data_IF_642672950462
#
_entry.id   IF_642672950462
#
_cell.length_a   1.000
_cell.length_b   1.000
_cell.length_c   1.000
_cell.angle_alpha   90.00
_cell.angle_beta   90.00
_cell.angle_gamma   90.00
#
_symmetry.space_group_name_H-M   'P 1'
#
loop_
_entity.id
_entity.type
_entity.pdbx_description
1 polymer ?
#
# COMPACT_ATOMS: atom_id res chain seq x y z
N UNK A 1 -4.22 14.71 10.21
CA UNK A 1 -3.81 15.24 8.51
C UNK A 1 -3.87 16.81 8.71
N UNK A 2 -2.99 16.96 7.62
CA UNK A 2 -3.05 18.75 7.64
C UNK A 2 -3.68 19.69 7.06
N UNK A 3 -4.05 20.33 7.10
CA UNK A 3 -5.32 21.22 6.82
C UNK A 3 -4.81 21.19 5.36
N UNK A 4 -5.57 20.98 4.30
CA UNK A 4 -5.59 21.26 3.01
C UNK A 4 -6.29 21.99 1.86
N UNK A 5 -7.00 23.25 3.32
CA UNK A 5 -7.71 23.93 2.29
C UNK A 5 -6.90 25.44 2.00
N UNK A 6 -7.32 25.98 0.27
CA UNK A 6 -6.08 26.86 0.06
C UNK A 6 -7.27 27.81 -0.80
N UNK A 7 -7.02 28.98 -1.32
CA UNK A 7 -7.49 30.15 -1.81
C UNK A 7 -6.61 30.41 -3.46
N UNK A 8 -6.78 29.94 -4.66
CA UNK A 8 -6.42 31.02 -5.62
C UNK A 8 -7.39 31.75 -6.25
N UNK A 9 -6.33 33.17 -6.74
CA UNK A 9 -6.88 34.53 -7.02
C UNK A 9 -5.75 34.30 -8.30
N UNK A 10 -6.75 34.39 -9.33
CA UNK A 10 -6.18 35.02 -10.44
C UNK A 10 -6.67 36.08 -11.16
N UNK A 11 -6.06 37.35 -11.15
CA UNK A 11 -6.60 38.72 -11.67
C UNK A 11 -4.99 38.66 -13.37
N UNK A 12 -6.06 39.71 -14.00
CA UNK A 12 -5.11 40.16 -15.29
C UNK A 12 -3.52 40.05 -15.21
N UNK A 13 -2.85 40.38 -14.23
CA UNK A 13 -1.27 40.74 -13.79
C UNK A 13 -0.65 39.80 -12.72
N UNK A 14 -1.78 39.31 -12.09
CA UNK A 14 -0.90 38.58 -10.88
C UNK A 14 -1.85 36.91 -10.47
N UNK A 15 -1.09 36.26 -9.77
CA UNK A 15 -1.69 35.00 -9.37
C UNK A 15 -1.16 34.74 -7.77
N UNK A 16 -2.18 34.87 -6.58
CA UNK A 16 -1.56 34.78 -5.43
C UNK A 16 -2.67 33.07 -4.86
N UNK A 17 -1.68 32.16 -4.67
CA UNK A 17 -1.57 30.88 -3.86
C UNK A 17 -1.73 31.54 -2.40
N UNK A 18 -2.85 30.98 -1.72
CA UNK A 18 -2.74 31.07 -0.22
C UNK A 18 -3.06 29.67 0.54
N UNK A 19 -2.45 29.00 1.47
CA UNK A 19 -3.09 28.16 2.26
C UNK A 19 -2.38 28.56 3.64
N UNK A 20 -3.05 27.45 4.72
CA UNK A 20 -2.36 27.64 5.87
C UNK A 20 -1.04 26.39 6.28
N UNK A 21 -1.14 25.59 5.00
CA UNK A 21 0.22 24.38 4.89
C UNK A 21 0.57 24.20 3.72
N UNK A 22 1.78 23.39 3.71
CA UNK A 22 2.45 23.61 2.70
C UNK A 22 1.43 22.32 1.63
N UNK A 23 0.72 21.41 1.92
CA UNK A 23 -0.11 20.38 1.24
C UNK A 23 -1.55 21.48 0.40
N UNK A 24 -1.87 22.50 1.41
CA UNK A 24 -2.88 23.28 0.56
C UNK A 24 -2.36 24.37 -0.68
N UNK A 25 -1.00 25.01 -0.43
CA UNK A 25 -0.04 25.32 -1.54
C UNK A 25 -0.12 24.65 -2.62
N UNK A 26 0.30 23.15 -2.39
CA UNK A 26 0.44 21.67 -3.24
C UNK A 26 -1.01 21.87 -4.39
N UNK A 27 -2.02 21.77 -3.53
CA UNK A 27 -3.85 21.32 -4.04
C UNK A 27 -3.54 22.83 -4.85
N UNK A 28 -3.21 24.03 -3.96
CA UNK A 28 -3.49 25.66 -4.85
C UNK A 28 -3.30 25.53 -6.24
N UNK A 29 -2.10 25.38 -6.16
CA UNK A 29 -0.47 24.70 -7.64
C UNK A 29 -1.40 23.55 -8.48
N UNK A 30 -2.06 22.51 -8.23
CA UNK A 30 -2.59 21.70 -8.92
C UNK A 30 -3.83 22.62 -9.58
N UNK A 31 -4.55 22.52 -8.68
CA UNK A 31 -5.98 23.21 -9.28
C UNK A 31 -5.56 24.86 -10.22
N UNK A 32 -4.24 25.40 -10.36
CA UNK A 32 -3.79 26.09 -11.48
C UNK A 32 -3.48 25.65 -12.49
N UNK A 33 -2.31 24.51 -12.29
CA UNK A 33 -2.50 23.86 -13.29
C UNK A 33 -3.45 23.20 -14.22
N UNK A 34 -4.10 22.90 -13.62
CA UNK A 34 -5.92 22.40 -14.34
C UNK A 34 -6.77 23.20 -15.27
N UNK A 35 -6.47 24.67 -14.59
CA UNK A 35 -7.01 25.82 -15.17
C UNK A 35 -6.51 25.75 -16.48
N UNK A 36 -4.78 25.68 -16.33
CA UNK A 36 -3.55 26.47 -17.34
C UNK A 36 -4.19 25.39 -18.29
N UNK A 37 -4.40 24.35 -18.03
CA UNK A 37 -4.14 22.67 -19.28
C UNK A 37 -5.76 23.19 -20.07
N UNK A 38 -6.81 23.14 -19.32
CA UNK A 38 -7.75 23.23 -19.85
C UNK A 38 -8.06 24.43 -20.88
N UNK A 39 -7.50 25.49 -20.09
CA UNK A 39 -7.83 27.09 -21.35
C UNK A 39 -6.61 27.28 -22.06
N UNK A 40 -5.77 25.29 -22.40
CA UNK A 40 -4.69 25.90 -23.64
C UNK A 40 -3.61 26.67 -22.93
N UNK A 41 -3.08 26.87 -21.59
CA UNK A 41 -2.08 27.83 -21.67
C UNK A 41 -2.70 28.99 -20.56
N UNK A 42 -4.09 29.55 -21.29
CA UNK A 42 -4.22 30.56 -20.41
C UNK A 42 -5.72 30.43 -19.29
N UNK A 43 -5.15 30.95 -18.17
CA UNK A 43 -6.10 31.22 -17.34
C UNK A 43 -7.16 32.22 -17.00
N UNK A 44 -8.24 31.85 -17.03
CA UNK A 44 -9.10 33.18 -17.01
C UNK A 44 -9.11 34.17 -15.25
N UNK A 45 -9.48 35.33 -15.28
CA UNK A 45 -9.10 35.55 -14.16
C UNK A 45 -10.78 34.92 -13.41
N UNK A 46 -10.24 34.30 -11.83
CA UNK A 46 -11.57 33.63 -11.03
C UNK A 46 -10.72 34.07 -9.65
N UNK A 47 -11.48 33.59 -8.86
CA UNK A 47 -11.45 33.40 -7.56
C UNK A 47 -12.07 31.98 -6.53
N UNK A 48 -11.22 30.83 -6.34
CA UNK A 48 -11.66 29.64 -6.00
C UNK A 48 -10.82 29.51 -4.47
N UNK A 49 -11.97 29.16 -3.40
CA UNK A 49 -11.51 28.57 -2.15
C UNK A 49 -12.07 27.50 -2.18
N UNK A 50 -11.02 26.81 -1.57
CA UNK A 50 -11.65 24.98 -1.23
C UNK A 50 -10.63 24.19 -0.59
N UNK A 51 -11.68 23.98 -0.40
CA UNK A 51 -10.80 22.49 1.13
C UNK A 51 -11.68 21.10 1.01
N UNK A 52 -10.88 19.64 1.35
CA UNK A 52 -11.60 18.93 0.99
C UNK A 52 -12.23 18.40 1.56
N UNK A 53 -13.66 17.80 1.53
CA UNK A 53 -14.84 17.48 2.32
C UNK A 53 -14.69 16.13 2.86
N UNK A 54 -13.49 15.36 2.77
CA UNK A 54 -12.99 13.91 3.16
C UNK A 54 -11.72 13.93 3.58
N UNK A 55 -11.30 14.23 4.91
CA UNK A 55 -10.00 13.40 5.15
C UNK A 55 -9.14 12.48 4.68
N UNK A 56 -9.67 11.08 4.34
CA UNK A 56 -8.74 10.29 3.49
C UNK A 56 -9.72 10.08 2.48
N UNK A 57 -8.31 10.15 1.50
CA UNK A 57 -9.33 9.88 0.03
C UNK A 57 -8.19 8.87 -0.69
N UNK A 58 -8.28 7.65 -1.02
CA UNK A 58 -7.34 7.04 -1.11
C UNK A 58 -7.79 5.76 -2.69
N UNK A 59 -6.37 5.17 -2.54
CA UNK A 59 -6.21 4.50 -4.11
C UNK A 59 -5.49 3.40 -3.50
N UNK A 60 -6.08 1.79 -3.89
CA UNK A 60 -5.32 0.58 -3.45
C UNK A 60 -4.64 0.85 -5.31
N UNK A 61 -3.38 -0.09 -4.99
CA UNK A 61 -2.61 -0.89 -5.93
C UNK A 61 -2.07 -2.52 -5.49
N UNK A 62 -3.39 -3.32 -6.31
CA UNK A 62 -2.19 -4.75 -6.08
C UNK A 62 -1.54 -4.93 -7.37
N UNK A 63 0.15 -5.16 -6.28
CA UNK A 63 0.99 -5.28 -6.98
C UNK A 63 1.50 -7.24 -7.09
N UNK A 64 0.58 -7.39 -5.82
CA UNK A 64 0.84 -9.15 -5.87
C UNK A 64 0.50 -9.81 -7.33
N UNK A 65 -0.66 -9.21 -7.52
CA UNK A 65 -1.29 -10.37 -8.47
C UNK A 65 -0.63 -9.39 -9.72
N UNK A 66 -0.44 -8.15 -9.34
CA UNK A 66 -0.33 -7.48 -10.93
C UNK A 66 1.41 -7.19 -10.35
N UNK A 67 2.79 -7.27 -10.71
CA UNK A 67 3.90 -6.26 -10.32
C UNK A 67 3.51 -5.39 -11.70
N UNK A 68 3.36 -4.00 -11.37
CA UNK A 68 3.69 -2.83 -12.38
C UNK A 68 5.03 -2.27 -12.51
N UNK A 69 6.08 -2.05 -11.23
CA UNK A 69 7.02 -1.65 -11.36
C UNK A 69 6.97 -0.26 -10.93
N UNK A 70 8.39 0.21 -10.51
CA UNK A 70 8.69 1.35 -9.64
C UNK A 70 8.07 2.54 -10.50
N UNK A 71 8.48 2.62 -12.03
CA UNK A 71 7.69 4.12 -12.76
C UNK A 71 6.45 4.08 -13.07
N UNK A 72 5.57 2.95 -13.09
CA UNK A 72 4.30 2.78 -13.04
C UNK A 72 3.65 3.38 -11.77
N UNK A 73 4.11 2.88 -10.70
CA UNK A 73 3.74 3.27 -9.55
C UNK A 73 3.69 4.98 -9.08
N UNK A 74 5.04 5.45 -9.33
CA UNK A 74 5.39 6.77 -9.80
C UNK A 74 4.18 7.46 -10.51
N UNK A 75 3.73 7.14 -11.59
CA UNK A 75 2.53 7.64 -12.85
C UNK A 75 1.13 7.75 -11.96
N UNK A 76 1.41 6.40 -10.91
CA UNK A 76 -0.23 6.72 -10.19
C UNK A 76 -0.26 7.81 -9.19
N UNK A 77 1.02 7.75 -8.56
CA UNK A 77 0.92 9.29 -7.36
C UNK A 77 0.96 10.25 -8.26
N UNK A 78 1.24 10.67 -9.21
CA UNK A 78 1.01 11.97 -10.44
C UNK A 78 -0.21 12.06 -10.44
N UNK A 79 -1.23 11.06 -10.94
CA UNK A 79 -2.53 11.32 -11.07
C UNK A 79 -3.45 11.03 -9.69
N UNK A 80 -3.11 10.59 -8.80
CA UNK A 80 -3.21 10.59 -7.71
C UNK A 80 -3.20 12.24 -7.06
N UNK A 81 -1.89 12.47 -7.22
CA UNK A 81 -2.00 14.16 -6.63
C UNK A 81 -2.76 14.99 -7.80
N UNK A 82 -2.58 14.73 -9.35
CA UNK A 82 -3.86 15.75 -10.04
C UNK A 82 -5.68 15.51 -9.62
N UNK A 83 -5.92 14.18 -8.84
CA UNK A 83 -6.99 14.35 -8.68
C UNK A 83 -7.24 14.54 -6.85
N UNK A 84 -6.27 14.91 -6.05
CA UNK A 84 -6.21 15.08 -4.99
C UNK A 84 -6.38 14.28 -4.05
N UNK A 85 -5.84 13.10 -4.12
CA UNK A 85 -5.92 11.79 -3.50
C UNK A 85 -4.71 11.64 -2.91
N UNK A 86 -4.82 11.43 -1.56
CA UNK A 86 -3.77 11.73 -0.16
C UNK A 86 -3.15 10.67 0.25
N UNK A 87 -4.10 9.33 -0.09
CA UNK A 87 -3.70 7.64 0.65
C UNK A 87 -3.30 7.08 -0.01
N UNK A 88 -2.16 6.45 -0.58
CA UNK A 88 -1.69 5.05 -1.40
C UNK A 88 -1.88 3.90 -0.55
N UNK A 89 -3.07 2.91 -0.84
CA UNK A 89 -2.85 2.04 0.07
C UNK A 89 -2.03 0.86 -1.27
N UNK A 90 -0.87 0.22 -0.72
CA UNK A 90 0.17 -0.35 -1.56
C UNK A 90 -0.09 -1.61 -0.87
N UNK A 91 -0.36 -2.80 -1.55
CA UNK A 91 -1.08 -3.88 -1.47
C UNK A 91 -0.12 -5.17 -1.70
N UNK A 92 0.87 -5.32 -1.34
CA UNK A 92 2.59 -5.55 -1.99
C UNK A 92 2.39 -7.10 -1.69
N UNK A 93 1.57 -7.97 -0.68
CA UNK A 93 1.46 -9.47 -0.32
C UNK A 93 0.71 -10.09 -0.72
N UNK A 94 0.65 -11.08 -1.03
CA UNK A 94 -0.47 -11.94 -1.42
C UNK A 94 -0.33 -13.56 -1.99
N UNK A 95 -1.01 -14.09 -2.52
CA UNK A 95 -0.91 -15.73 -2.64
C UNK A 95 0.42 -15.88 -4.05
N UNK A 96 0.16 -15.26 -5.21
CA UNK A 96 0.86 -14.74 -5.95
C UNK A 96 2.44 -14.25 -5.63
N UNK A 97 2.69 -13.91 -5.41
CA UNK A 97 4.07 -13.48 -4.98
C UNK A 97 4.15 -12.15 -4.12
N UNK A 98 5.01 -12.00 -3.30
CA UNK A 98 5.80 -11.19 -2.25
C UNK A 98 6.42 -9.91 -2.89
N UNK A 99 6.34 -8.86 -2.67
CA UNK A 99 6.79 -7.96 -3.77
C UNK A 99 7.72 -6.83 -2.88
N UNK A 100 8.21 -7.36 -1.61
CA UNK A 100 8.84 -6.16 -0.63
C UNK A 100 10.27 -7.17 0.06
N UNK A 101 11.42 -6.13 -0.31
CA UNK A 101 12.83 -6.60 0.06
C UNK A 101 12.39 -7.14 1.99
N UNK A 102 12.90 -8.08 2.18
CA UNK A 102 12.90 -8.14 3.77
C UNK A 102 14.22 -8.93 4.15
N UNK A 103 15.30 -8.00 4.71
CA UNK A 103 16.69 -8.51 4.76
C UNK A 103 16.94 -9.66 5.72
N UNK A 104 16.28 -9.77 6.43
CA UNK A 104 16.02 -10.82 7.41
C UNK A 104 15.27 -12.39 6.89
N UNK A 105 14.97 -12.28 5.55
CA UNK A 105 14.00 -13.50 5.07
C UNK A 105 14.30 -12.94 3.81
N UNK A 106 15.67 -13.56 2.97
CA UNK A 106 16.16 -13.46 1.85
C UNK A 106 15.22 -14.58 1.18
N UNK A 107 14.77 -15.48 1.44
CA UNK A 107 13.79 -16.43 0.37
C UNK A 107 12.71 -15.78 -0.14
N UNK A 108 12.03 -14.58 0.58
CA UNK A 108 10.53 -14.14 0.28
C UNK A 108 10.91 -13.23 -1.07
N UNK A 109 11.96 -13.32 -1.39
CA UNK A 109 12.36 -12.08 -2.79
C UNK A 109 12.99 -13.26 -3.74
N UNK A 110 13.30 -14.61 -3.24
CA UNK A 110 14.07 -15.07 -4.14
C UNK A 110 12.97 -16.21 -4.47
N UNK A 111 12.36 -16.89 -3.86
CA UNK A 111 11.08 -17.77 -3.98
C UNK A 111 9.85 -17.57 -4.08
N UNK A 112 9.48 -16.42 -2.92
CA UNK A 112 8.18 -15.72 -2.48
C UNK A 112 7.79 -14.70 -3.78
N UNK A 113 8.59 -14.06 -4.10
CA UNK A 113 8.84 -13.03 -5.24
C UNK A 113 8.18 -13.64 -7.03
N UNK A 114 8.98 -15.01 -6.82
CA UNK A 114 8.55 -15.76 -8.35
C UNK A 114 6.80 -15.75 -8.61
N UNK A 115 6.35 -15.77 -9.70
CA UNK A 115 5.13 -16.18 -9.81
C UNK A 115 4.23 -14.54 -10.00
N UNK A 116 3.37 -14.85 -10.95
CA UNK A 116 2.50 -13.38 -10.82
C UNK A 116 0.80 -14.33 -10.86
N UNK A 117 -0.67 -13.98 -11.00
CA UNK A 117 -1.79 -14.39 -11.05
C UNK A 117 -1.37 -15.31 -12.41
N UNK A 118 -1.22 -15.01 -13.41
CA UNK A 118 -1.29 -15.60 -14.86
C UNK A 118 -0.23 -16.26 -15.03
N UNK A 119 0.99 -16.55 -14.57
CA UNK A 119 2.18 -17.09 -14.51
C UNK A 119 2.48 -17.76 -13.26
N UNK A 120 2.50 -18.95 -12.97
CA UNK A 120 2.96 -19.09 -11.66
C UNK A 120 4.78 -19.27 -11.34
N UNK A 121 5.06 -19.24 -12.43
CA UNK A 121 6.77 -19.27 -12.99
C UNK A 121 7.25 -17.99 -13.42
N UNK A 122 6.64 -17.42 -13.33
CA UNK A 122 7.24 -15.79 -14.02
C UNK A 122 8.70 -15.41 -13.15
N UNK A 123 9.74 -14.94 -13.72
CA UNK A 123 10.57 -14.76 -12.97
C UNK A 123 10.60 -13.72 -11.51
N UNK A 124 11.17 -13.63 -10.71
CA UNK A 124 11.21 -12.76 -9.33
C UNK A 124 10.72 -10.95 -9.97
N UNK A 125 9.67 -10.94 -9.16
CA UNK A 125 9.65 -9.60 -8.83
C UNK A 125 9.32 -8.79 -7.52
N UNK A 126 10.13 -7.95 -7.41
CA UNK A 126 9.97 -7.32 -6.03
C UNK A 126 10.50 -5.81 -6.43
N UNK A 127 9.88 -5.01 -5.17
CA UNK A 127 10.90 -3.91 -4.44
C UNK A 127 11.91 -4.02 -3.47
N UNK A 128 13.17 -3.69 -3.96
CA UNK A 128 14.45 -3.33 -3.02
C UNK A 128 13.52 -2.30 -1.84
N UNK A 129 14.40 -2.40 -0.84
CA UNK A 129 14.27 -1.26 0.03
C UNK A 129 14.55 -0.24 -0.28
N UNK A 130 15.67 0.15 -0.93
CA UNK A 130 15.46 1.63 -1.46
C UNK A 130 14.99 1.95 -2.34
N UNK A 131 14.03 1.18 -3.28
CA UNK A 131 13.25 1.33 -3.80
C UNK A 131 12.13 2.10 -3.77
N UNK A 132 11.69 1.53 -2.33
CA UNK A 132 10.36 1.69 -1.52
C UNK A 132 10.67 2.85 -1.13
N UNK A 133 11.73 3.28 -0.55
CA UNK A 133 12.05 4.66 0.30
C UNK A 133 12.02 5.91 -1.53
N UNK A 134 12.48 5.44 -2.15
CA UNK A 134 12.49 6.31 -3.30
C UNK A 134 10.95 6.71 -3.89
N UNK A 135 10.14 5.52 -3.44
CA UNK A 135 8.48 5.45 -3.94
C UNK A 135 7.84 6.50 -2.83
N UNK A 136 8.22 6.29 -1.73
CA UNK A 136 8.11 7.09 -0.39
C UNK A 136 7.89 8.32 -0.28
N UNK A 137 9.45 8.37 -1.01
CA UNK A 137 9.81 10.18 -0.80
C UNK A 137 9.17 10.93 -2.05
N UNK A 138 8.70 10.11 -2.88
CA UNK A 138 7.89 10.68 -3.97
C UNK A 138 6.62 11.02 -3.91
N UNK A 139 5.77 10.03 -2.99
CA UNK A 139 4.86 10.46 -3.13
C UNK A 139 4.96 11.64 -1.51
N UNK A 140 5.58 11.41 -0.98
CA UNK A 140 6.24 12.95 0.38
C UNK A 140 5.83 14.06 -0.29
N UNK A 141 6.54 14.33 -1.69
CA UNK A 141 6.54 15.34 -2.26
C UNK A 141 5.39 15.85 -3.00
N UNK A 142 4.32 14.63 -3.04
CA UNK A 142 2.98 15.37 -3.62
C UNK A 142 1.87 15.05 -2.43
N UNK A 143 2.53 15.37 -0.75
CA UNK A 143 1.20 14.94 -0.05
C UNK A 143 0.42 13.67 0.24
N UNK A 144 1.25 12.54 -0.72
CA UNK A 144 0.10 11.45 -0.26
C UNK A 144 1.33 10.38 0.40
N UNK A 145 0.03 9.72 1.47
CA UNK A 145 0.74 8.92 2.70
C UNK A 145 0.79 7.46 1.90
N UNK A 146 0.93 6.68 1.96
CA UNK A 146 1.81 5.34 1.48
C UNK A 146 1.56 4.55 2.58
N UNK A 147 0.40 3.48 2.59
CA UNK A 147 -0.14 2.57 3.40
C UNK A 147 -0.08 1.60 2.90
N UNK A 148 1.39 0.86 3.55
CA UNK A 148 1.62 -0.61 3.27
C UNK A 148 0.65 -1.68 3.54
N UNK A 149 0.33 -2.57 2.64
CA UNK A 149 -0.45 -3.90 3.01
C UNK A 149 0.44 -5.21 2.98
N UNK A 150 0.91 -5.72 4.48
CA UNK A 150 0.82 -6.81 4.59
C UNK A 150 -0.25 -8.11 4.91
N UNK A 151 -0.31 -8.84 3.77
CA UNK A 151 -1.62 -9.48 4.27
C UNK A 151 -1.73 -10.83 5.03
N UNK A 152 -2.23 -10.74 6.34
CA UNK A 152 -2.37 -11.89 7.56
C UNK A 152 -3.43 -11.92 7.96
N UNK A 153 -3.85 -13.45 8.30
CA UNK A 153 -3.01 -14.82 8.22
C UNK A 153 -3.40 -15.53 7.08
N UNK A 154 -4.46 -15.37 6.05
CA UNK A 154 -4.67 -15.54 4.75
C UNK A 154 -3.41 -15.25 3.51
N UNK A 155 -3.80 -15.34 2.91
CA UNK A 155 -3.51 -14.65 1.71
C UNK A 155 -1.71 -14.62 1.74
N UNK A 156 -1.41 -16.21 2.78
CA UNK A 156 -0.09 -16.40 2.72
C UNK A 156 1.12 -17.10 1.90
N UNK A 157 0.26 -17.74 0.67
CA UNK A 157 0.90 -18.79 0.41
C UNK A 157 2.18 -18.75 -0.57
N UNK A 158 2.35 -17.37 -1.11
CA UNK A 158 4.27 -16.93 -1.56
C UNK A 158 4.96 -17.03 -0.28
N UNK A 159 4.75 -16.63 0.92
CA UNK A 159 5.36 -16.41 2.32
C UNK A 159 5.66 -17.95 2.56
N UNK A 160 4.61 -18.63 2.45
CA UNK A 160 4.34 -20.22 3.41
C UNK A 160 5.59 -21.43 2.48
N UNK A 161 5.26 -20.51 1.00
CA UNK A 161 6.22 -21.33 0.06
C UNK A 161 7.71 -21.19 0.26
N UNK A 162 8.23 -20.08 1.13
CA UNK A 162 9.29 -19.56 0.98
C UNK A 162 9.67 -19.95 2.27
N UNK A 163 9.14 -20.04 3.39
CA UNK A 163 9.32 -20.66 4.87
C UNK A 163 8.08 -21.54 5.30
N UNK A 164 7.96 -22.55 4.78
CA UNK A 164 6.74 -23.90 5.37
C UNK A 164 7.04 -24.22 6.71
N UNK A 165 8.35 -24.00 7.43
CA UNK A 165 7.88 -24.09 9.28
C UNK A 165 7.05 -23.11 9.69
N UNK A 166 5.91 -22.01 8.69
CA UNK A 166 5.00 -21.43 9.55
C UNK A 166 3.90 -21.13 9.21
N UNK A 167 3.58 -22.25 7.80
CA UNK A 167 2.52 -22.67 7.13
C UNK A 167 1.57 -23.72 8.15
N UNK A 168 0.52 -22.56 8.22
CA UNK A 168 -0.99 -23.80 8.88
C UNK A 168 -1.07 -25.19 7.88
N UNK A 169 -0.38 -25.46 7.03
CA UNK A 169 -0.79 -26.85 6.43
C UNK A 169 -2.08 -26.07 5.22
N UNK A 170 -3.04 -27.44 4.97
CA UNK A 170 -4.04 -27.37 3.77
C UNK A 170 -4.34 -28.03 3.13
N UNK A 171 -4.91 -28.04 2.46
CA UNK A 171 -5.29 -29.45 1.57
C UNK A 171 -6.03 -28.80 -0.01
N UNK A 172 -5.52 -29.05 -0.83
CA UNK A 172 -6.06 -28.45 -2.71
C UNK A 172 -5.84 -26.78 -2.74
N UNK A 173 -6.35 -26.24 -2.95
CA UNK A 173 -6.58 -25.41 -3.40
C UNK A 173 -6.16 -24.14 -2.40
N UNK A 174 -6.23 -24.59 -1.06
CA UNK A 174 -5.91 -24.13 0.40
C UNK A 174 -4.58 -23.93 0.93
N UNK A 175 -3.87 -25.89 0.31
CA UNK A 175 -2.81 -25.77 1.21
C UNK A 175 -1.23 -24.47 0.92
N UNK A 176 -0.89 -24.33 2.06
CA UNK A 176 -0.27 -22.99 2.29
C UNK A 176 -0.90 -21.94 2.50
N UNK A 177 -2.15 -21.87 2.17
CA UNK A 177 -3.04 -20.21 1.98
C UNK A 177 -2.85 -19.82 3.41
N UNK A 178 -2.81 -20.06 4.67
CA UNK A 178 -2.48 -19.53 6.14
C UNK A 178 -1.30 -19.82 6.94
N UNK A 179 -0.91 -18.77 7.83
CA UNK A 179 0.15 -19.40 8.60
C UNK A 179 -0.43 -20.22 9.56
N UNK A 180 0.15 -20.75 10.52
CA UNK A 180 0.60 -21.74 11.85
C UNK A 180 -0.09 -20.85 12.82
N UNK A 181 -1.07 -20.54 13.13
CA UNK A 181 -1.45 -19.34 14.45
C UNK A 181 -0.83 -20.05 15.89
N UNK A 182 -0.69 -21.21 15.91
CA UNK A 182 -0.04 -21.68 17.26
C UNK A 182 1.71 -21.80 17.50
N UNK A 183 2.43 -21.57 16.13
CA UNK A 183 3.71 -21.77 16.12
C UNK A 183 4.59 -20.42 16.90
N UNK A 184 5.33 -20.18 17.54
CA UNK A 184 6.35 -19.30 18.02
C UNK A 184 6.57 -18.70 17.03
N UNK A 185 7.77 -19.17 16.02
CA UNK A 185 8.15 -19.03 14.88
C UNK A 185 7.33 -18.10 14.03
N UNK A 186 6.13 -18.04 13.87
CA UNK A 186 5.08 -17.40 12.93
C UNK A 186 5.11 -16.01 13.81
N UNK A 187 4.91 -16.18 14.99
CA UNK A 187 5.18 -14.63 15.71
C UNK A 187 6.10 -14.10 15.57
N UNK A 188 7.08 -14.46 15.62
CA UNK A 188 8.64 -14.20 15.75
C UNK A 188 8.79 -13.75 13.98
N UNK A 189 8.40 -14.60 13.23
CA UNK A 189 8.53 -13.97 11.58
C UNK A 189 7.44 -12.40 11.43
N UNK A 190 6.17 -12.46 11.70
CA UNK A 190 5.38 -11.49 12.17
C UNK A 190 6.12 -9.98 12.57
N UNK A 191 6.62 -10.42 13.69
CA UNK A 191 7.47 -9.53 14.26
C UNK A 191 8.62 -8.48 13.41
N UNK A 192 9.44 -9.55 12.87
CA UNK A 192 10.76 -9.32 12.33
C UNK A 192 10.45 -8.29 10.84
N UNK A 193 9.39 -9.01 10.18
CA UNK A 193 8.78 -8.36 9.32
C UNK A 193 8.19 -7.27 9.20
N UNK A 194 7.62 -6.91 10.28
CA UNK A 194 6.64 -5.43 10.62
C UNK A 194 7.45 -4.49 10.82
N UNK A 195 9.13 -5.12 11.79
CA UNK A 195 10.28 -3.91 12.19
C UNK A 195 10.68 -3.15 10.90
N UNK A 196 11.01 -4.55 9.77
CA UNK A 196 11.25 -3.53 8.54
C UNK A 196 10.58 -2.68 7.97
N UNK A 197 9.55 -2.95 8.15
CA UNK A 197 8.32 -2.53 7.40
C UNK A 197 8.04 -1.25 7.93
N UNK A 198 7.81 -1.03 9.20
CA UNK A 198 7.78 0.20 9.90
C UNK A 198 8.91 1.33 9.63
N UNK A 199 9.95 0.56 9.74
CA UNK A 199 11.28 1.41 9.06
C UNK A 199 11.05 2.40 7.81
N UNK A 200 10.73 1.11 6.82
CA UNK A 200 10.78 1.62 5.31
C UNK A 200 9.31 2.72 4.82
N UNK A 201 8.09 2.66 5.54
CA UNK A 201 7.16 3.86 5.96
C UNK A 201 7.14 4.68 6.93
N UNK A 202 7.30 5.83 6.54
CA UNK A 202 6.58 7.10 7.78
C UNK A 202 5.43 7.04 7.90
N UNK A 203 4.45 5.75 7.63
CA UNK A 203 3.09 6.05 7.40
C UNK A 203 2.93 5.63 9.26
N UNK A 204 1.37 6.46 9.63
CA UNK A 204 1.33 6.08 10.86
C UNK A 204 -0.07 4.50 10.74
N UNK A 205 0.28 4.25 9.64
CA UNK A 205 -0.70 2.98 9.74
C UNK A 205 -0.03 2.06 8.53
N UNK A 206 -0.46 0.51 8.85
CA UNK A 206 -0.25 -0.47 8.20
C UNK A 206 -1.49 -0.91 8.41
N UNK A 207 -1.74 -1.39 7.51
CA UNK A 207 -2.89 -2.78 6.42
C UNK A 207 -2.29 -3.60 7.02
N UNK A 208 -3.09 -4.46 7.56
CA UNK A 208 -2.67 -6.38 7.66
C UNK A 208 -3.31 -7.15 7.32
N UNK A 209 -4.16 -6.62 5.87
CA UNK A 209 -5.36 -7.57 5.61
C UNK A 209 -6.42 -8.05 6.28
N UNK A 210 -6.38 -9.67 6.37
CA UNK A 210 -7.32 -10.29 7.31
C UNK A 210 -8.55 -10.68 6.80
N UNK A 211 -8.96 -10.49 5.31
CA UNK A 211 -9.81 -11.04 4.52
C UNK A 211 -9.44 -12.71 4.11
N UNK A 212 -10.68 -13.48 3.95
CA UNK A 212 -10.65 -14.65 3.69
C UNK A 212 -10.18 -15.70 4.18
N UNK A 213 -9.74 -15.36 5.14
CA UNK A 213 -9.27 -16.60 6.27
C UNK A 213 -9.72 -17.97 5.91
N UNK A 214 -8.85 -18.76 5.79
CA UNK A 214 -9.31 -20.36 5.35
C UNK A 214 -8.84 -20.80 6.78
N UNK A 215 -9.35 -21.49 7.30
CA UNK A 215 -8.32 -22.68 8.49
C UNK A 215 -7.96 -24.19 7.87
N UNK A 216 -6.95 -23.59 7.39
CA UNK A 216 -5.86 -25.07 6.92
C UNK A 216 -5.83 -26.06 7.24
N UNK A 217 -5.82 -26.15 8.65
CA UNK A 217 -5.42 -27.69 9.54
C UNK A 217 -6.20 -27.34 10.69
N UNK A 218 -7.28 -28.07 10.63
CA UNK A 218 -8.81 -28.32 11.47
C UNK A 218 -8.02 -28.24 12.93
N UNK A 219 -7.27 -29.01 13.31
CA UNK A 219 -6.44 -29.17 14.40
C UNK A 219 -5.74 -27.87 15.20
N UNK A 220 -4.91 -27.23 14.31
CA UNK A 220 -4.41 -25.82 14.72
C UNK A 220 -5.37 -24.96 14.86
N UNK A 221 -6.44 -25.20 14.58
CA UNK A 221 -7.56 -23.86 14.93
C UNK A 221 -8.68 -24.26 16.03
N UNK A 222 -8.81 -25.86 16.12
CA UNK A 222 -9.22 -25.97 17.14
C UNK A 222 -9.00 -25.79 18.22
N UNK A 223 -7.78 -24.98 18.86
CA UNK A 223 -6.99 -24.63 20.19
C UNK A 223 -7.38 -23.05 20.58
N UNK A 224 -7.68 -22.83 18.99
CA UNK A 224 -8.14 -21.23 19.26
C UNK A 224 -9.37 -20.71 19.19
N UNK A 225 -10.64 -22.01 18.28
CA UNK A 225 -11.49 -21.86 19.31
C UNK A 225 -12.29 -21.79 20.90
N UNK A 226 -10.98 -22.13 21.23
CA UNK A 226 -11.78 -21.92 23.03
C UNK A 226 -13.17 -21.25 23.02
N UNK A 227 -13.44 -21.88 23.86
CA UNK A 227 -15.69 -21.43 24.14
C UNK A 227 -15.77 -20.10 24.56
N UNK A 228 -14.81 -19.10 23.80
CA UNK A 228 -15.61 -17.68 23.77
C UNK A 228 -16.45 -17.05 22.93
N UNK A 229 -16.40 -18.19 21.64
CA UNK A 229 -17.86 -17.78 21.21
C UNK A 229 -19.12 -17.76 21.26
N UNK A 230 -19.27 -16.94 22.25
CA UNK A 230 -20.96 -17.17 22.99
C UNK A 230 -21.51 -16.34 21.29
N UNK A 231 -22.55 -17.35 20.65
CA UNK A 231 -22.73 -16.91 19.49
C UNK A 231 -24.07 -15.58 19.98
N UNK A 232 -23.71 -14.56 19.24
CA UNK A 232 -24.29 -13.77 19.59
C UNK A 232 -25.34 -13.77 18.04
#
# INVERSE_FOLDING_TARGET
MADEAYTLVVEPNSILLQASSEAGLFYAKEALLQLSRFGKGNVRACKIQDQPRYGWRGFMLDESRHFFGKEKVKQYLDIMASLRLNVFHWHLTDEPGWRIEIKRYPKLITEGAVGNWHDPKAPATFYTQEEIKEIVAYAADRHIMVVPEFDMPGHATAVCRSYPEISGGGEGKWQHFTFHPCKEETFEFISNVLDEIVALFPSPYIHIGGDEVHYGNPVSYTHLTLPTTERV
#
